data_IF_514864494989
#
_entry.id   IF_514864494989
#
_cell.length_a   1.000
_cell.length_b   1.000
_cell.length_c   1.000
_cell.angle_alpha   90.00
_cell.angle_beta   90.00
_cell.angle_gamma   90.00
#
_symmetry.space_group_name_H-M   'P 1'
#
loop_
_entity.id
_entity.type
_entity.pdbx_description
1 polymer ?
#
# COMPACT_ATOMS: atom_id res chain seq x y z
N UNK A 1 -12.54 22.75 -12.82
CA UNK A 1 -11.63 23.50 -12.16
C UNK A 1 -10.38 22.39 -11.82
N UNK A 2 -9.10 21.91 -12.30
CA UNK A 2 -8.47 21.13 -11.39
C UNK A 2 -8.14 22.09 -10.13
N UNK A 3 -8.15 21.00 -8.60
CA UNK A 3 -8.08 21.19 -7.69
C UNK A 3 -6.71 21.65 -7.76
N UNK A 4 -6.16 22.42 -6.80
CA UNK A 4 -4.39 22.80 -7.41
C UNK A 4 -3.32 21.80 -7.06
N UNK A 5 -4.09 20.74 -6.22
CA UNK A 5 -2.94 19.57 -5.76
C UNK A 5 -3.10 18.71 -6.92
N UNK A 6 -3.35 18.52 -7.81
CA UNK A 6 -3.67 18.32 -9.16
C UNK A 6 -2.24 18.17 -10.50
N UNK A 7 -1.84 19.71 -10.05
CA UNK A 7 -0.70 20.10 -10.44
C UNK A 7 0.55 19.47 -9.93
N UNK A 8 0.75 18.88 -8.78
CA UNK A 8 1.90 18.36 -8.16
C UNK A 8 2.20 17.04 -8.59
N UNK A 9 3.66 17.57 -8.98
CA UNK A 9 4.67 16.14 -9.97
C UNK A 9 4.17 14.36 -9.16
N UNK A 10 3.57 14.41 -8.18
CA UNK A 10 3.56 13.44 -7.52
C UNK A 10 1.84 12.62 -7.57
N UNK A 11 1.08 13.76 -8.29
CA UNK A 11 -0.41 13.64 -7.91
C UNK A 11 -0.91 12.07 -9.36
N UNK A 12 -0.07 12.21 -10.61
CA UNK A 12 0.04 11.55 -11.53
C UNK A 12 0.44 9.93 -10.89
N UNK A 13 1.05 9.55 -9.98
CA UNK A 13 1.33 8.83 -8.70
C UNK A 13 0.21 8.09 -8.15
N UNK A 14 -0.47 8.88 -7.99
CA UNK A 14 -1.35 8.42 -6.25
C UNK A 14 -2.91 8.46 -7.34
N UNK A 15 -3.30 8.83 -8.25
CA UNK A 15 -4.99 8.67 -9.04
C UNK A 15 -4.59 8.71 -10.34
N UNK A 16 -5.10 7.79 -10.80
CA UNK A 16 -5.48 7.96 -12.69
C UNK A 16 -6.24 9.09 -13.25
N UNK A 17 -5.34 9.55 -14.22
CA UNK A 17 -6.04 10.73 -14.99
C UNK A 17 -7.68 10.51 -15.63
N UNK A 18 -8.21 11.38 -15.47
CA UNK A 18 -10.30 11.29 -15.82
C UNK A 18 -10.20 11.15 -17.04
N UNK A 19 -9.57 10.98 -17.78
CA UNK A 19 -9.01 10.30 -19.12
C UNK A 19 -8.68 8.98 -19.38
N UNK A 20 -7.61 8.38 -18.97
CA UNK A 20 -7.83 7.31 -18.44
C UNK A 20 -8.58 6.66 -17.51
N UNK A 21 -9.31 6.98 -17.05
CA UNK A 21 -10.24 6.25 -15.99
C UNK A 21 -11.73 5.80 -17.06
N UNK A 22 -11.79 6.67 -17.63
CA UNK A 22 -12.69 6.56 -18.97
C UNK A 22 -12.79 5.69 -20.21
N UNK A 23 -11.31 6.26 -20.57
CA UNK A 23 -10.83 4.83 -21.61
C UNK A 23 -11.14 3.80 -20.78
N UNK A 24 -10.62 3.19 -19.57
CA UNK A 24 -10.10 1.83 -18.73
C UNK A 24 -11.96 1.45 -18.63
N UNK A 25 -12.85 2.21 -18.55
CA UNK A 25 -14.56 2.14 -18.10
C UNK A 25 -15.31 2.03 -19.15
N UNK A 26 -14.55 2.44 -20.70
CA UNK A 26 -15.06 2.05 -21.46
C UNK A 26 -14.58 1.07 -22.72
N UNK A 27 -13.94 -0.02 -22.31
CA UNK A 27 -13.42 -1.18 -22.57
C UNK A 27 -14.90 -1.93 -23.33
N UNK A 28 -14.89 -2.47 -24.02
CA UNK A 28 -15.93 -3.74 -24.46
C UNK A 28 -16.02 -5.01 -23.30
N UNK A 29 -17.19 -5.35 -22.68
CA UNK A 29 -17.09 -6.18 -21.40
C UNK A 29 -18.85 -7.11 -21.86
N UNK A 30 -18.53 -8.07 -21.94
CA UNK A 30 -19.38 -9.01 -21.64
C UNK A 30 -19.68 -9.89 -20.17
N UNK A 31 -20.31 -9.51 -19.58
CA UNK A 31 -20.71 -10.26 -18.21
C UNK A 31 -21.11 -11.86 -18.39
N UNK A 32 -21.30 -12.34 -19.32
CA UNK A 32 -21.72 -13.45 -19.65
C UNK A 32 -20.46 -14.73 -20.03
N UNK A 33 -19.45 -13.64 -20.92
CA UNK A 33 -18.26 -14.48 -21.17
C UNK A 33 -17.02 -14.05 -20.84
N UNK A 34 -17.04 -12.83 -20.46
CA UNK A 34 -15.86 -12.55 -20.00
C UNK A 34 -15.51 -12.97 -18.58
N UNK A 35 -14.43 -14.14 -18.35
CA UNK A 35 -13.74 -14.51 -16.89
C UNK A 35 -12.23 -14.90 -16.82
N UNK A 36 -12.15 -15.23 -15.65
CA UNK A 36 -10.65 -15.50 -15.74
C UNK A 36 -10.89 -17.07 -15.27
N UNK A 37 -9.44 -17.81 -15.73
CA UNK A 37 -9.14 -19.08 -15.47
C UNK A 37 -7.54 -19.00 -14.90
N UNK A 38 -7.71 -19.96 -14.07
CA UNK A 38 -6.01 -20.32 -13.80
C UNK A 38 -5.06 -20.57 -14.61
N UNK A 39 -3.71 -19.84 -14.56
CA UNK A 39 -2.58 -19.92 -15.63
C UNK A 39 -1.41 -20.20 -14.90
N UNK A 40 -0.25 -21.47 -15.00
CA UNK A 40 0.49 -21.36 -14.24
C UNK A 40 1.61 -20.69 -14.50
N UNK A 41 1.74 -19.90 -14.87
CA UNK A 41 2.91 -18.31 -15.22
C UNK A 41 2.05 -17.09 -14.86
N UNK A 42 1.06 -16.83 -15.04
CA UNK A 42 0.35 -15.37 -14.38
C UNK A 42 -0.79 -16.00 -13.37
N UNK A 43 -0.99 -17.07 -12.58
CA UNK A 43 -1.98 -17.22 -11.62
C UNK A 43 -2.94 -17.80 -12.30
N UNK A 44 -3.35 -16.08 -12.72
CA UNK A 44 -4.57 -16.39 -13.18
C UNK A 44 -4.91 -15.21 -14.55
N UNK A 45 -5.72 -16.08 -15.53
CA UNK A 45 -5.78 -15.04 -16.70
C UNK A 45 -6.75 -14.58 -17.15
N UNK A 46 -7.08 -13.78 -17.79
CA UNK A 46 -8.49 -13.35 -18.77
C UNK A 46 -8.94 -14.34 -20.26
N UNK A 47 -10.10 -14.47 -20.15
CA UNK A 47 -10.35 -15.94 -21.14
C UNK A 47 -12.06 -15.40 -21.61
N UNK A 48 -12.37 -16.24 -22.60
CA UNK A 48 -13.40 -15.29 -23.13
C UNK A 48 -14.26 -16.99 -23.22
N UNK A 49 -15.58 -17.48 -22.63
CA UNK A 49 -16.42 -18.29 -22.79
C UNK A 49 -17.06 -18.97 -23.66
N UNK A 50 -16.46 -19.41 -24.71
CA UNK A 50 -17.29 -19.93 -26.42
C UNK A 50 -17.77 -21.29 -26.06
N UNK A 51 -18.11 -22.31 -24.68
CA UNK A 51 -19.11 -23.10 -24.65
C UNK A 51 -19.70 -23.41 -23.37
N UNK A 52 -20.10 -24.21 -22.75
CA UNK A 52 -20.39 -24.90 -21.66
C UNK A 52 -21.32 -26.71 -22.15
N UNK A 53 -20.59 -27.26 -21.24
CA UNK A 53 -21.29 -28.46 -21.59
C UNK A 53 -20.96 -28.84 -20.71
N UNK A 54 -21.96 -29.70 -19.87
CA UNK A 54 -22.47 -29.78 -18.62
C UNK A 54 -21.34 -29.25 -17.57
N UNK A 55 -20.27 -29.72 -16.71
CA UNK A 55 -19.83 -29.15 -15.91
C UNK A 55 -18.50 -28.78 -16.43
N UNK A 56 -18.59 -28.52 -17.56
CA UNK A 56 -17.59 -28.49 -18.19
C UNK A 56 -17.30 -27.01 -19.33
N UNK A 57 -16.28 -26.07 -19.06
CA UNK A 57 -16.84 -24.63 -19.78
C UNK A 57 -15.73 -24.65 -21.29
N UNK A 58 -15.72 -24.73 -21.82
CA UNK A 58 -14.63 -23.91 -22.85
C UNK A 58 -14.40 -22.77 -22.74
N UNK A 59 -13.05 -22.20 -22.95
CA UNK A 59 -13.13 -20.74 -22.94
C UNK A 59 -11.93 -20.50 -24.04
N UNK A 60 -11.79 -19.31 -24.66
CA UNK A 60 -10.19 -19.30 -24.98
C UNK A 60 -9.37 -17.80 -24.16
N UNK A 61 -8.18 -17.92 -23.80
CA UNK A 61 -7.36 -17.39 -22.94
C UNK A 61 -7.39 -15.99 -24.17
N UNK A 62 -7.10 -15.36 -23.28
CA UNK A 62 -6.44 -13.63 -23.90
C UNK A 62 -5.11 -13.96 -24.80
N UNK A 63 -4.42 -15.00 -24.12
CA UNK A 63 -3.34 -15.79 -25.29
C UNK A 63 -3.96 -16.39 -26.78
N UNK A 64 -5.30 -16.65 -26.58
CA UNK A 64 -5.83 -17.17 -28.16
C UNK A 64 -5.56 -18.53 -27.55
N UNK A 65 -5.44 -19.54 -27.06
CA UNK A 65 -5.44 -20.90 -26.22
C UNK A 65 -6.76 -21.47 -26.10
N UNK A 66 -7.24 -22.53 -26.59
CA UNK A 66 -8.52 -22.79 -26.31
C UNK A 66 -8.31 -23.89 -25.00
N UNK A 67 -9.42 -23.88 -24.08
CA UNK A 67 -9.08 -24.51 -22.81
C UNK A 67 -10.42 -25.15 -22.45
N UNK A 68 -10.11 -26.48 -22.47
CA UNK A 68 -11.87 -26.88 -21.48
C UNK A 68 -11.76 -27.22 -19.97
N UNK A 69 -12.16 -26.55 -19.06
CA UNK A 69 -12.00 -26.28 -17.72
C UNK A 69 -13.13 -26.86 -16.75
N UNK A 70 -13.31 -27.33 -15.53
CA UNK A 70 -14.69 -27.35 -14.82
C UNK A 70 -15.17 -26.37 -14.77
N UNK A 71 -16.06 -26.24 -14.29
CA UNK A 71 -16.90 -24.93 -13.91
C UNK A 71 -16.66 -24.00 -12.90
N UNK A 72 -15.76 -24.69 -11.63
CA UNK A 72 -15.42 -24.30 -10.48
C UNK A 72 -14.21 -23.51 -10.75
N UNK A 73 -13.04 -23.97 -11.67
CA UNK A 73 -11.97 -23.13 -11.90
C UNK A 73 -12.63 -21.90 -12.98
N UNK A 74 -13.49 -21.44 -13.35
CA UNK A 74 -13.77 -20.50 -14.09
C UNK A 74 -14.24 -18.84 -13.01
N UNK A 75 -13.24 -18.30 -13.03
CA UNK A 75 -13.90 -17.25 -11.79
C UNK A 75 -14.97 -15.82 -12.92
N UNK A 76 -15.75 -15.02 -11.96
CA UNK A 76 -16.65 -14.08 -12.84
C UNK A 76 -15.52 -12.96 -12.77
N UNK A 77 -15.34 -12.24 -13.91
CA UNK A 77 -14.48 -10.96 -13.92
C UNK A 77 -15.59 -9.78 -13.81
N UNK A 78 -15.09 -8.71 -13.05
CA UNK A 78 -15.93 -7.53 -12.62
C UNK A 78 -15.46 -6.60 -13.85
N UNK A 79 -16.70 -5.85 -14.30
CA UNK A 79 -17.23 -5.25 -15.32
C UNK A 79 -15.80 -3.63 -15.49
N UNK A 80 -15.80 -3.32 -16.37
CA UNK A 80 -14.44 -2.09 -16.48
C UNK A 80 -14.89 -1.04 -15.97
N UNK A 81 -15.83 -0.77 -14.64
CA UNK A 81 -16.27 0.56 -14.37
C UNK A 81 -15.39 0.34 -13.02
N UNK A 82 -14.96 -1.25 -12.74
CA UNK A 82 -14.46 -1.42 -11.48
C UNK A 82 -12.78 -1.44 -11.80
N UNK A 83 -12.37 -0.89 -13.24
CA UNK A 83 -10.98 -1.40 -13.24
C UNK A 83 -10.07 -0.11 -12.52
N UNK A 84 -8.77 -0.54 -12.06
CA UNK A 84 -8.14 -0.25 -10.82
C UNK A 84 -9.09 0.67 -10.01
N UNK A 85 -10.04 0.16 -9.17
CA UNK A 85 -10.13 0.81 -8.28
C UNK A 85 -9.79 1.04 -6.54
N UNK A 86 -9.94 2.29 -6.36
CA UNK A 86 -9.31 2.70 -4.96
C UNK A 86 -9.15 2.17 -3.95
N UNK A 87 -10.61 1.41 -3.95
CA UNK A 87 -10.71 0.17 -2.61
C UNK A 87 -11.64 -0.96 -3.41
N UNK A 88 -10.63 -2.10 -3.06
CA UNK A 88 -10.94 -3.46 -3.62
C UNK A 88 -12.36 -4.08 -2.87
N UNK A 89 -12.55 -3.65 -1.97
CA UNK A 89 -14.24 -3.70 -1.53
C UNK A 89 -15.24 -3.47 -1.89
N UNK A 90 -15.25 -2.59 -3.27
CA UNK A 90 -15.76 -2.09 -3.41
C UNK A 90 -16.15 -2.53 -5.40
N UNK A 91 -15.61 -4.00 -5.37
CA UNK A 91 -15.83 -5.02 -6.73
C UNK A 91 -16.76 -5.50 -6.18
N UNK A 92 -17.49 -6.30 -7.53
CA UNK A 92 -18.86 -7.03 -7.21
C UNK A 92 -18.34 -8.02 -7.05
N UNK A 93 -17.71 -9.13 -7.72
CA UNK A 93 -17.01 -10.10 -7.65
C UNK A 93 -15.58 -10.59 -6.78
N UNK A 94 -15.48 -10.53 -5.38
CA UNK A 94 -14.26 -10.35 -4.44
C UNK A 94 -14.10 -12.04 -4.60
N UNK A 95 -13.04 -12.41 -5.46
CA UNK A 95 -12.48 -13.59 -6.22
C UNK A 95 -10.95 -12.72 -6.07
N UNK A 96 -9.84 -14.09 -6.05
CA UNK A 96 -8.61 -13.89 -6.02
C UNK A 96 -8.31 -13.62 -7.06
N UNK A 97 -8.28 -13.92 -8.52
CA UNK A 97 -8.33 -13.43 -9.74
C UNK A 97 -8.57 -11.13 -9.73
N UNK A 98 -9.83 -11.22 -9.85
CA UNK A 98 -10.52 -9.58 -9.55
C UNK A 98 -9.23 -8.80 -8.50
N UNK A 99 -8.48 -9.33 -7.35
CA UNK A 99 -7.96 -8.82 -6.34
C UNK A 99 -6.83 -8.34 -7.17
N UNK A 100 -5.98 -9.86 -7.69
CA UNK A 100 -4.67 -9.90 -8.49
C UNK A 100 -5.09 -8.75 -9.45
N UNK A 101 -5.81 -8.67 -10.48
CA UNK A 101 -5.80 -7.96 -11.41
C UNK A 101 -5.61 -6.34 -11.23
N UNK A 102 -6.96 -6.34 -10.14
CA UNK A 102 -6.89 -4.64 -10.02
C UNK A 102 -5.55 -4.18 -9.72
N UNK A 103 -5.13 -4.88 -8.63
CA UNK A 103 -3.40 -4.78 -8.36
C UNK A 103 -1.98 -4.61 -9.37
N UNK A 104 -2.97 -5.65 -10.12
CA UNK A 104 -1.63 -5.82 -10.82
C UNK A 104 -1.80 -4.61 -12.17
N UNK A 105 -3.01 -4.39 -12.10
CA UNK A 105 -3.44 -3.00 -13.21
C UNK A 105 -2.73 -1.76 -12.94
N UNK A 106 -3.35 -1.42 -11.31
CA UNK A 106 -2.62 -0.21 -10.85
C UNK A 106 -1.35 -0.18 -10.49
N UNK A 107 -0.63 -1.20 -10.22
CA UNK A 107 0.87 -1.20 -10.33
C UNK A 107 1.47 -0.81 -11.75
N UNK A 108 1.25 -1.57 -13.04
CA UNK A 108 1.59 -1.00 -14.05
C UNK A 108 1.26 0.32 -14.47
N UNK A 109 0.19 0.84 -13.70
CA UNK A 109 0.03 2.53 -13.80
C UNK A 109 1.10 3.12 -12.87
N UNK A 110 1.75 2.68 -12.34
CA UNK A 110 2.96 3.23 -11.12
C UNK A 110 1.42 3.66 -9.62
N UNK A 111 0.81 3.18 -9.75
CA UNK A 111 -0.34 3.37 -8.52
C UNK A 111 -0.52 1.88 -7.40
N UNK A 112 0.78 2.58 -6.35
CA UNK A 112 1.15 1.31 -5.76
C UNK A 112 0.56 1.24 -4.32
N UNK A 113 -0.21 2.53 -4.14
CA UNK A 113 -1.44 2.34 -3.19
C UNK A 113 -2.91 2.18 -3.36
N UNK A 114 -3.65 0.43 -2.51
CA UNK A 114 -4.94 0.50 -3.40
C UNK A 114 -4.84 -0.18 -1.31
N UNK A 115 -6.64 0.48 -1.31
CA UNK A 115 -7.23 -0.14 -0.25
C UNK A 115 -8.01 -1.82 -0.73
N UNK A 116 -7.98 -2.45 0.31
CA UNK A 116 -9.13 -3.37 0.44
C UNK A 116 -9.76 -3.15 1.49
N UNK A 117 -10.88 -2.68 2.06
CA UNK A 117 -11.95 -2.11 2.93
C UNK A 117 -10.69 -1.58 4.25
N UNK A 118 -10.27 -2.48 5.25
CA UNK A 118 -9.32 -1.25 6.42
C UNK A 118 -7.71 -1.73 5.55
N UNK A 119 -7.76 -2.60 4.93
CA UNK A 119 -6.42 -2.76 4.33
C UNK A 119 -5.87 -1.58 3.71
N UNK A 120 -5.05 -0.98 3.78
CA UNK A 120 -4.07 0.00 3.12
C UNK A 120 -2.72 -0.68 2.31
N UNK A 121 -3.14 -1.77 0.92
CA UNK A 121 -1.94 -2.51 -0.11
C UNK A 121 -1.32 -1.78 -0.31
N UNK A 122 0.77 -1.63 -0.53
CA UNK A 122 1.46 -1.35 -0.45
C UNK A 122 2.20 -2.29 -1.52
N UNK A 123 2.14 -2.32 -2.82
CA UNK A 123 3.26 -2.90 -3.73
C UNK A 123 4.48 -2.05 -3.54
N UNK A 124 5.71 -2.74 -3.26
CA UNK A 124 7.19 -1.51 -3.66
C UNK A 124 7.23 -1.69 -5.18
N UNK A 125 7.70 -0.29 -5.51
CA UNK A 125 8.10 -0.11 -7.10
C UNK A 125 9.41 -0.02 -7.37
N UNK A 126 10.10 -0.31 -6.23
CA UNK A 126 11.63 -0.20 -6.85
C UNK A 126 12.01 1.01 -7.70
N UNK A 127 11.23 1.82 -7.22
CA UNK A 127 11.77 3.39 -7.83
C UNK A 127 11.25 4.42 -6.94
N UNK A 128 12.02 5.26 -7.34
CA UNK A 128 11.09 6.71 -5.94
C UNK A 128 10.33 7.64 -6.79
N UNK A 129 9.37 7.73 -6.13
CA UNK A 129 8.34 8.16 -6.70
C UNK A 129 8.19 9.39 -5.77
N UNK A 130 7.44 10.63 -6.46
CA UNK A 130 7.42 11.99 -5.71
C UNK A 130 6.52 11.81 -5.11
N UNK A 131 5.93 10.86 -4.11
CA UNK A 131 4.70 10.99 -3.51
C UNK A 131 4.65 11.15 -2.19
N UNK A 132 6.46 11.39 -1.62
CA UNK A 132 6.55 11.63 0.00
C UNK A 132 6.98 13.32 0.23
N UNK A 133 6.31 13.86 -0.61
CA UNK A 133 6.84 15.33 -0.15
C UNK A 133 6.16 15.75 0.39
N UNK A 134 6.95 17.02 0.93
CA UNK A 134 5.87 17.97 1.97
C UNK A 134 4.58 18.49 1.58
N UNK A 135 4.72 18.50 0.28
CA UNK A 135 3.65 19.10 -0.41
C UNK A 135 2.27 18.21 -0.37
N UNK A 136 2.76 16.50 -0.97
CA UNK A 136 1.74 15.34 -0.52
C UNK A 136 1.38 15.36 0.85
N UNK A 137 2.08 15.44 1.48
CA UNK A 137 1.76 15.00 2.99
C UNK A 137 0.42 16.19 3.54
N UNK A 138 0.47 17.20 3.11
CA UNK A 138 0.05 18.45 3.63
C UNK A 138 -1.73 18.63 2.34
N UNK A 139 -1.18 17.58 1.38
CA UNK A 139 -2.82 17.91 0.50
C UNK A 139 -3.72 16.05 1.84
N UNK A 140 -3.04 15.35 2.34
CA UNK A 140 -4.08 14.78 3.36
C UNK A 140 -4.02 15.00 4.49
N UNK A 141 -3.45 16.10 5.00
CA UNK A 141 -3.76 16.62 6.54
C UNK A 141 -5.27 16.68 6.75
N UNK A 142 -6.21 16.67 7.79
CA UNK A 142 -7.87 17.13 8.14
C UNK A 142 -8.16 15.90 6.92
N UNK A 143 -7.86 15.24 5.79
CA UNK A 143 -8.90 15.23 5.28
C UNK A 143 -9.42 13.20 5.27
N UNK A 144 -10.76 12.98 5.07
CA UNK A 144 -11.21 11.89 5.47
C UNK A 144 -10.51 10.83 4.08
N UNK A 145 -10.59 9.72 4.25
CA UNK A 145 -9.91 8.93 3.66
C UNK A 145 -10.94 8.38 2.13
N UNK A 146 -12.14 9.00 2.05
CA UNK A 146 -12.39 8.88 0.70
C UNK A 146 -12.85 10.01 0.13
N UNK A 147 -11.95 11.43 0.66
CA UNK A 147 -11.55 12.55 -0.10
C UNK A 147 -10.50 12.31 -1.26
N UNK A 148 -9.17 11.61 -0.60
CA UNK A 148 -8.08 11.53 -1.33
C UNK A 148 -7.97 10.23 -1.51
N UNK A 149 -6.71 10.25 -2.61
CA UNK A 149 -6.52 8.51 -3.15
C UNK A 149 -6.05 7.70 -2.17
N UNK A 150 -5.81 6.40 -2.51
CA UNK A 150 -5.32 5.94 -1.46
C UNK A 150 -3.87 6.21 -1.17
N UNK A 151 -3.06 6.37 -0.16
CA UNK A 151 -1.90 6.46 0.54
C UNK A 151 -2.01 6.25 2.07
N UNK A 152 -0.54 5.98 2.49
CA UNK A 152 -0.29 6.06 4.10
C UNK A 152 -0.23 6.82 4.64
N UNK A 153 -0.25 8.10 3.87
CA UNK A 153 -0.27 9.67 4.47
C UNK A 153 -2.31 9.50 5.12
N UNK A 154 -3.00 8.96 4.45
CA UNK A 154 -4.42 8.94 4.51
C UNK A 154 -4.55 8.03 6.15
N UNK A 155 -4.04 7.03 5.90
CA UNK A 155 -4.20 6.20 7.14
C UNK A 155 -3.48 6.92 8.51
N UNK A 156 -2.33 7.22 8.16
CA UNK A 156 -1.83 7.92 9.35
C UNK A 156 -2.41 9.22 9.76
N UNK A 157 -3.17 9.80 9.07
CA UNK A 157 -3.60 11.39 9.66
C UNK A 157 -4.99 10.84 10.04
N UNK A 158 -5.57 9.88 9.24
CA UNK A 158 -7.00 9.12 10.04
C UNK A 158 -6.22 8.67 11.50
N UNK A 159 -5.72 7.74 11.90
CA UNK A 159 -4.88 7.51 13.43
C UNK A 159 -4.70 8.57 13.91
N UNK A 160 -4.20 9.53 13.69
CA UNK A 160 -3.70 10.74 14.30
C UNK A 160 -5.05 11.69 14.84
N UNK A 161 -6.00 11.94 13.70
CA UNK A 161 -7.31 12.51 13.97
C UNK A 161 -8.41 11.70 15.15
N UNK A 162 -8.10 10.57 15.05
CA UNK A 162 -8.60 9.48 15.79
C UNK A 162 -8.50 9.23 17.23
N UNK A 163 -7.03 10.00 17.12
CA UNK A 163 -6.04 9.61 18.86
C UNK A 163 -6.52 10.82 19.17
N UNK A 164 -6.43 12.05 18.60
CA UNK A 164 -7.16 13.09 19.43
C UNK A 164 -8.70 13.31 19.28
N UNK A 165 -9.80 12.86 18.66
CA UNK A 165 -10.80 13.12 18.91
C UNK A 165 -11.83 11.69 20.07
N UNK A 166 -11.09 10.83 19.88
CA UNK A 166 -11.51 9.48 20.68
C UNK A 166 -10.60 9.52 22.19
N UNK A 167 -9.48 9.88 22.09
CA UNK A 167 -8.55 10.18 22.95
C UNK A 167 -8.19 8.79 23.97
N UNK A 168 -7.87 7.58 22.48
CA UNK A 168 -7.77 6.03 22.60
C UNK A 168 -6.42 6.30 22.00
N UNK A 169 -5.15 5.52 22.63
CA UNK A 169 -4.03 5.60 21.64
C UNK A 169 -4.18 4.79 20.23
N UNK A 170 -3.36 5.13 19.45
CA UNK A 170 -3.39 4.17 18.06
C UNK A 170 -2.70 2.79 17.71
N UNK A 171 -2.88 2.15 16.59
CA UNK A 171 -1.56 1.05 16.01
C UNK A 171 -2.18 1.21 15.20
N UNK A 172 -0.69 1.16 14.10
CA UNK A 172 -0.52 0.61 12.82
C UNK A 172 0.29 -0.27 13.00
N UNK A 173 -0.54 -1.12 11.62
CA UNK A 173 0.08 -2.51 11.58
C UNK A 173 0.97 -2.72 10.33
N UNK A 174 2.22 -3.00 10.58
CA UNK A 174 2.79 -2.69 8.67
C UNK A 174 3.49 -4.08 8.92
N UNK A 175 2.62 -5.02 8.20
CA UNK A 175 3.47 -6.46 7.77
C UNK A 175 3.85 -6.07 6.23
N UNK A 176 3.97 -7.85 5.99
CA UNK A 176 5.05 -7.84 5.04
C UNK A 176 6.24 -8.71 4.88
N UNK A 177 6.44 -9.80 3.68
CA UNK A 177 7.49 -10.42 3.49
C UNK A 177 9.02 -9.63 3.51
N UNK A 178 9.92 -9.90 3.70
CA UNK A 178 11.09 -9.27 3.86
C UNK A 178 11.30 -8.54 2.10
N UNK A 179 12.08 -7.32 1.94
CA UNK A 179 11.95 -6.93 0.38
C UNK A 179 10.52 -6.15 0.17
N UNK A 180 9.72 -6.00 0.83
CA UNK A 180 8.13 -5.73 0.75
C UNK A 180 8.14 -4.08 1.07
N UNK A 181 9.48 -3.36 1.50
CA UNK A 181 9.28 -1.98 2.34
C UNK A 181 8.80 -1.47 3.36
N UNK A 182 8.56 -2.30 3.62
CA UNK A 182 8.50 -2.28 5.32
C UNK A 182 9.03 -0.97 6.04
N UNK A 183 10.21 -1.24 5.80
CA UNK A 183 11.38 -0.11 6.86
C UNK A 183 11.19 1.32 6.42
N UNK A 184 10.56 1.36 5.19
CA UNK A 184 11.15 2.59 4.65
C UNK A 184 9.34 3.90 4.50
N UNK A 185 8.39 2.30 4.65
CA UNK A 185 6.71 2.55 4.75
C UNK A 185 6.65 3.55 6.68
N UNK A 186 7.51 2.77 7.27
CA UNK A 186 7.45 3.26 8.71
C UNK A 186 8.17 4.20 8.47
N UNK A 187 9.22 4.33 8.21
CA UNK A 187 10.16 6.00 8.18
C UNK A 187 9.40 7.05 7.46
N UNK A 188 8.54 6.93 6.35
CA UNK A 188 7.43 7.40 5.87
C UNK A 188 6.09 8.08 6.89
N UNK A 189 5.57 7.03 7.26
CA UNK A 189 4.80 7.33 9.12
C UNK A 189 5.46 7.93 10.11
N UNK A 190 6.44 7.72 10.47
CA UNK A 190 7.41 8.35 11.41
C UNK A 190 7.66 10.21 11.16
N UNK A 191 7.83 9.88 9.72
CA UNK A 191 8.49 11.36 9.44
C UNK A 191 6.34 12.48 8.90
N UNK A 192 5.71 11.96 8.74
CA UNK A 192 4.74 11.97 8.52
C UNK A 192 3.88 12.53 10.19
N UNK A 193 3.80 11.96 10.80
CA UNK A 193 3.31 12.12 12.25
C UNK A 193 4.41 13.15 12.72
N UNK A 194 5.83 13.05 12.28
CA UNK A 194 6.62 14.69 13.05
C UNK A 194 6.52 15.61 12.05
N UNK A 195 5.95 15.73 11.11
CA UNK A 195 5.44 16.85 10.47
C UNK A 195 3.93 17.57 11.06
N UNK A 196 2.98 16.87 11.27
CA UNK A 196 1.89 17.32 11.54
C UNK A 196 1.20 17.30 13.03
N UNK A 197 2.36 16.76 13.80
CA UNK A 197 3.17 17.16 15.09
C UNK A 197 3.67 18.58 15.29
N UNK A 198 4.47 18.90 14.41
CA UNK A 198 5.16 20.12 14.32
C UNK A 198 4.29 21.21 13.97
N UNK A 199 3.48 21.20 12.63
CA UNK A 199 2.37 22.13 12.22
C UNK A 199 1.33 22.90 13.17
N UNK A 200 1.33 22.11 14.08
CA UNK A 200 0.07 22.76 15.28
C UNK A 200 1.03 23.70 16.18
N UNK A 201 2.13 23.79 16.36
CA UNK A 201 3.16 24.90 16.97
C UNK A 201 2.90 26.42 16.65
N UNK A 202 2.46 26.74 15.40
CA UNK A 202 2.04 28.10 15.03
C UNK A 202 3.69 28.97 15.12
N UNK A 203 4.77 28.03 15.18
CA UNK A 203 6.00 28.45 15.31
C UNK A 203 6.76 28.18 13.87
N UNK A 204 7.27 29.46 12.90
CA UNK A 204 8.08 29.16 11.74
C UNK A 204 8.97 29.06 12.44
N UNK A 205 9.51 27.75 11.42
CA UNK A 205 10.92 26.96 12.02
C UNK A 205 11.88 28.46 11.87
N UNK A 206 12.36 28.63 12.27
CA UNK A 206 14.02 29.70 12.59
C UNK A 206 15.14 29.12 11.55
N UNK A 207 15.17 29.94 10.49
CA UNK A 207 15.91 29.82 9.47
C UNK A 207 17.34 29.56 9.76
N UNK A 208 18.25 28.28 9.79
CA UNK A 208 19.64 27.75 10.09
C UNK A 208 19.82 27.54 11.03
N UNK A 209 19.12 26.70 11.84
CA UNK A 209 19.46 25.54 12.44
C UNK A 209 18.81 24.47 12.46
N UNK A 210 19.44 23.21 11.47
CA UNK A 210 20.04 21.70 11.65
C UNK A 210 19.10 21.42 12.84
N UNK A 211 17.52 21.16 13.25
CA UNK A 211 17.44 20.72 14.16
C UNK A 211 17.04 18.99 13.61
N UNK A 212 18.10 18.12 14.78
CA UNK A 212 18.02 16.71 14.03
C UNK A 212 16.46 16.66 14.17
N UNK A 213 15.74 16.13 13.07
CA UNK A 213 13.87 15.85 13.38
C UNK A 213 14.17 14.84 14.17
N UNK A 214 12.90 13.96 14.57
CA UNK A 214 12.50 13.13 14.91
C UNK A 214 12.63 11.91 14.09
N UNK A 215 12.26 12.18 13.21
CA UNK A 215 12.83 10.91 11.63
C UNK A 215 14.04 10.22 11.89
N UNK A 216 14.97 11.58 11.73
CA UNK A 216 16.92 11.36 11.13
C UNK A 216 17.12 10.37 13.21
N UNK A 217 16.47 10.93 14.67
CA UNK A 217 16.77 10.46 15.69
C UNK A 217 16.38 8.73 15.97
N UNK A 218 15.28 8.57 14.84
CA UNK A 218 15.16 7.03 14.84
C UNK A 218 15.19 6.66 13.46
N UNK A 219 15.71 7.02 12.46
CA UNK A 219 16.58 6.59 11.80
C UNK A 219 18.08 6.31 11.98
N UNK A 220 18.48 6.94 12.63
CA UNK A 220 19.78 7.05 13.65
C UNK A 220 20.15 6.20 14.78
N UNK A 221 18.84 4.94 14.65
CA UNK A 221 18.81 3.89 15.29
C UNK A 221 19.43 2.56 14.83
N UNK A 222 18.57 3.10 13.67
CA UNK A 222 18.67 1.66 12.62
C UNK A 222 19.88 0.70 12.12
N UNK A 223 20.85 1.73 11.62
CA UNK A 223 22.36 1.33 11.53
C UNK A 223 22.99 -0.09 12.98
N UNK A 224 22.39 0.26 14.33
CA UNK A 224 22.95 -0.12 14.70
C UNK A 224 22.11 -1.83 15.50
N UNK A 225 20.49 -1.23 15.19
CA UNK A 225 19.80 -2.26 15.15
C UNK A 225 19.12 -3.65 13.82
N UNK A 226 20.08 -2.91 13.00
CA UNK A 226 20.38 -3.62 11.90
C UNK A 226 21.52 -4.60 11.90
N UNK A 227 22.71 -4.20 12.14
CA UNK A 227 23.73 -4.61 12.33
C UNK A 227 23.89 -5.82 13.39
N UNK A 228 23.39 -6.13 14.36
CA UNK A 228 22.43 -7.02 15.34
C UNK A 228 21.69 -7.63 15.13
N UNK A 229 20.70 -6.99 14.97
CA UNK A 229 19.23 -7.65 14.49
C UNK A 229 19.04 -7.87 13.45
N UNK A 230 19.17 -7.72 11.95
CA UNK A 230 19.33 -8.10 10.70
C UNK A 230 20.49 -9.55 10.19
N UNK A 231 20.10 -10.30 9.20
CA UNK A 231 20.45 -11.02 8.97
C UNK A 231 20.38 -11.84 7.35
N UNK A 232 21.15 -11.47 6.37
CA UNK A 232 21.23 -12.23 5.57
C UNK A 232 19.62 -13.63 5.63
N UNK A 233 19.31 -13.86 4.60
CA UNK A 233 18.35 -15.16 4.33
C UNK A 233 18.37 -15.67 2.94
N UNK A 234 17.59 -16.97 2.98
CA UNK A 234 17.48 -17.36 1.71
C UNK A 234 16.84 -16.40 0.41
N UNK A 235 16.14 -15.78 1.10
CA UNK A 235 14.98 -14.60 0.22
C UNK A 235 15.23 -13.04 0.44
N UNK A 236 16.10 -12.82 1.53
CA UNK A 236 16.68 -11.03 1.45
C UNK A 236 18.17 -11.17 2.40
N UNK A 237 18.98 -10.58 1.71
CA UNK A 237 20.37 -10.29 2.15
C UNK A 237 19.88 -9.00 3.70
N UNK A 238 18.96 -8.67 3.91
CA UNK A 238 18.73 -7.80 5.08
C UNK A 238 18.00 -7.77 5.81
N UNK A 239 17.24 -9.07 6.26
CA UNK A 239 15.89 -9.68 7.02
C UNK A 239 16.07 -9.33 8.09
N UNK A 240 15.27 -8.22 8.89
CA UNK A 240 15.34 -8.01 10.20
C UNK A 240 14.60 -8.98 11.28
N UNK A 241 15.72 -9.68 12.24
CA UNK A 241 14.84 -10.78 12.96
C UNK A 241 14.42 -10.91 13.96
N UNK A 242 13.46 -9.63 14.42
CA UNK A 242 12.82 -9.37 15.52
C UNK A 242 11.87 -9.03 15.67
N UNK A 243 10.98 -8.83 15.63
CA UNK A 243 9.62 -7.43 15.86
C UNK A 243 10.27 -6.15 16.29
N UNK A 244 9.66 -5.22 16.04
CA UNK A 244 10.18 -3.46 16.25
C UNK A 244 8.73 -2.81 16.82
N UNK A 245 8.27 -2.46 17.67
CA UNK A 245 6.83 -1.72 17.76
C UNK A 245 7.66 -0.03 18.45
N UNK A 246 7.60 0.90 17.83
CA UNK A 246 7.57 2.04 17.95
C UNK A 246 6.58 2.92 18.32
N UNK A 247 6.59 3.44 19.50
CA UNK A 247 5.61 4.30 20.08
C UNK A 247 5.75 5.37 20.02
N UNK A 248 5.10 6.49 19.53
CA UNK A 248 4.94 7.42 19.09
C UNK A 248 4.07 8.68 20.00
N UNK A 249 4.65 9.19 21.13
CA UNK A 249 3.25 9.89 21.79
C UNK A 249 3.75 11.26 21.61
N UNK A 250 2.30 11.52 21.67
CA UNK A 250 2.02 12.93 21.55
C UNK A 250 0.87 13.63 22.73
N UNK A 251 1.27 14.99 23.46
CA UNK A 251 0.83 15.50 24.41
C UNK A 251 -0.92 15.91 24.10
N UNK A 252 -1.24 16.53 25.03
CA UNK A 252 -3.01 16.73 24.88
C UNK A 252 -3.32 17.72 23.95
N UNK A 253 -2.37 18.67 23.19
CA UNK A 253 -2.48 19.89 22.46
C UNK A 253 -1.92 19.12 20.92
N UNK A 254 -1.82 17.23 20.78
CA UNK A 254 -1.83 17.05 19.56
C UNK A 254 0.09 17.25 18.82
N UNK A 255 0.62 17.76 20.15
CA UNK A 255 2.12 17.96 19.44
C UNK A 255 2.68 16.81 20.08
N UNK A 256 4.04 16.30 19.27
CA UNK A 256 5.01 15.21 19.32
C UNK A 256 5.82 15.98 20.71
N UNK A 257 5.36 14.69 21.65
CA UNK A 257 6.76 14.49 22.93
C UNK A 257 7.40 13.63 23.16
N UNK A 258 7.63 12.89 22.91
CA UNK A 258 8.43 11.42 23.77
C UNK A 258 8.40 10.33 21.87
N UNK A 259 9.44 9.54 21.75
CA UNK A 259 9.51 8.40 21.10
C UNK A 259 10.03 7.07 21.76
N UNK A 260 9.65 6.36 21.61
CA UNK A 260 9.95 4.71 22.72
C UNK A 260 10.17 3.94 21.29
N UNK A 261 11.31 2.41 21.81
CA UNK A 261 10.98 1.52 20.55
C UNK A 261 10.67 0.13 22.06
N UNK A 262 10.31 -0.67 21.25
CA UNK A 262 9.99 -2.03 21.75
C UNK A 262 10.65 -3.06 21.00
N UNK A 263 11.14 -3.97 21.30
CA UNK A 263 11.69 -5.09 20.48
C UNK A 263 11.26 -6.60 21.14
N UNK A 264 10.63 -7.91 20.34
CA UNK A 264 10.12 -8.32 20.60
C UNK A 264 10.86 -9.47 19.71
N UNK A 265 10.74 -10.97 20.20
CA UNK A 265 11.54 -12.18 19.17
C UNK A 265 11.81 -11.94 18.49
N UNK A 266 13.04 -11.47 19.40
CA UNK A 266 14.84 -12.24 18.60
C UNK A 266 14.66 -13.52 18.31
N UNK A 267 15.39 -13.99 17.23
CA UNK A 267 15.71 -14.92 16.31
C UNK A 267 17.03 -15.26 17.12
N UNK A 268 17.15 -15.88 18.63
CA UNK A 268 18.38 -16.52 19.32
C UNK A 268 18.95 -17.46 18.42
N UNK A 269 18.31 -18.73 17.94
CA UNK A 269 18.87 -19.37 17.29
C UNK A 269 20.05 -19.29 16.31
N UNK A 270 19.81 -17.96 15.76
CA UNK A 270 20.42 -17.62 13.85
C UNK A 270 22.17 -17.42 14.91
N UNK A 271 22.20 -17.12 16.15
CA UNK A 271 23.23 -16.62 16.31
C UNK A 271 24.77 -17.82 16.72
N UNK A 272 23.99 -18.98 16.85
CA UNK A 272 24.81 -20.04 17.14
C UNK A 272 24.97 -21.21 15.81
N UNK A 273 23.81 -20.91 15.31
CA UNK A 273 23.13 -22.13 14.04
C UNK A 273 22.56 -21.03 12.69
N UNK A 274 23.20 -21.57 11.49
CA UNK A 274 23.09 -20.67 9.87
C UNK A 274 22.35 -21.51 9.21
N UNK A 275 21.20 -21.23 8.76
CA UNK A 275 20.92 -22.51 7.25
C UNK A 275 22.05 -22.21 6.04
N UNK A 276 22.18 -23.37 5.11
CA UNK A 276 23.37 -23.33 3.90
C UNK A 276 23.10 -22.44 3.11
#
# INVERSE_FOLDING_TARGET
>A
MALDYEKDPGWQYLRQSREQALQDQSKPYDSKKDCWVPDAEEGYIAAEITGTKGDQVTVVTARGNELTLKKELVQEMNPPKFEKTEDMSNLTFLNDASVLHNLRARYASMLIYTYSGLFCVVINPYKRLPIYTESVASMFMGKRRTEMPPHLFAVSDLAYRNMLLDHENQSMLITGESGAGKTENTKKVIAYFANVGATQQGVAAEPGKKKVTLEDQIVQTNPVLEAFGNAKTVRNNNSSRFGKFIRIHFNKSGRLASCDIEHYLLEKSRVIRQAP
#
